data_IF_920151012114
#
_entry.id   IF_920151012114
#
_cell.length_a   1.000
_cell.length_b   1.000
_cell.length_c   1.000
_cell.angle_alpha   90.00
_cell.angle_beta   90.00
_cell.angle_gamma   90.00
#
_symmetry.space_group_name_H-M   'P 1'
#
loop_
_entity.id
_entity.type
_entity.pdbx_description
1 polymer ?
#
# COMPACT_ATOMS: atom_id res chain seq x y z
N UNK A 1 10.42 24.46 -36.10
CA UNK A 1 10.85 23.42 -35.32
C UNK A 1 10.84 23.57 -33.64
N UNK A 2 11.26 25.03 -33.21
CA UNK A 2 11.04 25.10 -31.74
C UNK A 2 9.29 25.20 -31.08
N UNK A 3 8.23 25.14 -31.79
CA UNK A 3 7.02 24.74 -30.87
C UNK A 3 6.41 23.56 -31.47
N UNK A 4 7.20 22.70 -31.80
CA UNK A 4 7.12 21.56 -31.99
C UNK A 4 7.53 20.80 -30.59
N UNK A 5 9.06 20.91 -30.40
CA UNK A 5 9.85 20.90 -29.30
C UNK A 5 9.21 20.73 -28.17
N UNK A 6 8.52 22.11 -27.88
CA UNK A 6 7.58 23.31 -26.80
C UNK A 6 6.49 21.54 -26.26
N UNK A 7 5.59 21.57 -27.47
CA UNK A 7 4.80 20.62 -26.96
C UNK A 7 5.09 19.44 -27.10
N UNK A 8 6.28 18.81 -27.48
CA UNK A 8 7.14 17.21 -26.92
C UNK A 8 7.39 17.76 -25.30
N UNK A 9 7.96 18.34 -25.04
CA UNK A 9 8.02 18.89 -23.62
C UNK A 9 7.42 18.75 -22.74
N UNK A 10 6.19 19.98 -22.94
CA UNK A 10 4.77 19.75 -22.41
C UNK A 10 3.96 17.96 -22.12
N UNK A 11 4.19 17.67 -23.00
CA UNK A 11 3.53 16.57 -23.35
C UNK A 11 4.45 15.80 -22.49
N UNK A 12 5.36 15.58 -22.35
CA UNK A 12 6.35 14.72 -21.58
C UNK A 12 6.27 14.98 -19.93
N UNK A 13 6.25 16.42 -19.52
CA UNK A 13 6.08 16.86 -18.25
C UNK A 13 4.86 16.40 -17.67
N UNK A 14 3.54 16.76 -18.80
CA UNK A 14 2.24 16.24 -17.96
C UNK A 14 1.56 14.40 -18.00
N UNK A 15 2.76 13.43 -18.69
CA UNK A 15 2.37 12.05 -18.50
C UNK A 15 3.49 11.90 -17.15
N UNK A 16 4.41 12.49 -16.91
CA UNK A 16 5.26 12.07 -15.52
C UNK A 16 4.25 12.25 -14.27
N UNK A 17 3.58 13.72 -14.47
CA UNK A 17 2.79 13.85 -13.65
C UNK A 17 1.88 12.84 -13.20
N UNK A 18 0.64 12.33 -14.04
CA UNK A 18 0.48 11.28 -14.23
C UNK A 18 0.53 9.85 -13.72
N UNK A 19 1.70 9.62 -13.80
CA UNK A 19 2.53 8.55 -13.24
C UNK A 19 2.81 8.68 -11.68
N UNK A 20 3.05 9.53 -11.11
CA UNK A 20 3.61 9.60 -9.56
C UNK A 20 2.02 9.85 -8.89
N UNK A 21 0.64 10.16 -9.41
CA UNK A 21 -0.45 9.80 -8.75
C UNK A 21 -0.73 9.01 -7.71
N UNK A 22 -0.51 7.39 -8.29
CA UNK A 22 -0.77 6.11 -7.84
C UNK A 22 0.03 6.15 -6.69
N UNK A 23 -0.25 6.62 -5.10
CA UNK A 23 0.37 5.97 -4.25
C UNK A 23 -0.72 4.56 -4.04
N UNK A 24 0.24 3.52 -4.17
CA UNK A 24 -0.43 2.28 -3.27
C UNK A 24 -0.53 2.42 -2.10
N UNK A 25 -2.09 1.81 -2.15
CA UNK A 25 -2.72 1.74 -1.05
C UNK A 25 -2.38 0.69 0.14
N UNK A 26 -1.88 0.91 1.30
CA UNK A 26 -1.48 0.09 2.11
C UNK A 26 -2.37 -1.11 2.40
N UNK A 27 -1.71 -2.40 2.43
CA UNK A 27 -2.19 -3.64 3.06
C UNK A 27 -2.84 -3.33 4.45
N UNK A 28 -2.80 -2.48 5.20
CA UNK A 28 -2.49 -2.35 6.52
C UNK A 28 -4.22 -1.80 6.94
N UNK A 29 -4.88 -2.08 7.68
CA UNK A 29 -6.32 -1.57 7.50
C UNK A 29 -6.55 -0.43 8.30
N UNK A 30 -5.27 -0.71 9.28
CA UNK A 30 -5.29 0.88 10.47
C UNK A 30 -4.31 2.02 9.62
N UNK A 31 -3.77 1.76 8.55
CA UNK A 31 -3.64 2.72 7.53
C UNK A 31 -3.69 3.61 6.36
N UNK A 32 -5.62 2.70 6.61
CA UNK A 32 -6.52 3.37 5.75
C UNK A 32 -7.62 4.14 5.97
N UNK A 33 -8.29 5.31 5.24
CA UNK A 33 -9.46 5.97 5.70
C UNK A 33 -10.49 5.10 5.04
N UNK A 34 -11.32 5.33 5.58
CA UNK A 34 -12.71 4.19 5.50
C UNK A 34 -13.03 4.47 3.53
N UNK A 35 -12.89 5.83 2.91
CA UNK A 35 -12.78 5.46 1.30
C UNK A 35 -11.55 4.69 0.96
N UNK A 36 -10.35 4.94 1.65
CA UNK A 36 -9.23 4.00 1.00
C UNK A 36 -9.60 2.28 1.25
N UNK A 37 -10.25 1.68 2.18
CA UNK A 37 -10.33 0.63 2.68
C UNK A 37 -11.59 0.12 1.13
N UNK A 38 -12.68 0.64 0.90
CA UNK A 38 -13.51 0.42 0.07
C UNK A 38 -13.00 0.39 -1.57
N UNK A 39 -11.75 0.98 -1.99
CA UNK A 39 -10.76 0.79 -2.88
C UNK A 39 -9.98 -0.43 -2.64
N UNK A 40 -9.17 -0.66 -1.45
CA UNK A 40 -8.41 -1.52 -1.20
C UNK A 40 -9.06 -3.20 -1.30
N UNK A 41 -10.69 -3.23 -1.09
CA UNK A 41 -11.38 -4.51 -1.51
C UNK A 41 -11.51 -4.52 -2.69
N UNK A 42 -11.52 -3.45 -3.67
CA UNK A 42 -11.49 -3.89 -5.67
C UNK A 42 -10.00 -4.04 -5.56
N UNK A 43 -9.16 -3.18 -5.38
CA UNK A 43 -7.87 -3.96 -5.57
C UNK A 43 -7.38 -5.08 -4.98
N UNK A 44 -7.77 -5.80 -4.01
CA UNK A 44 -7.33 -7.00 -3.74
C UNK A 44 -8.12 -7.89 -3.59
N UNK A 45 -9.31 -7.88 -5.15
CA UNK A 45 -10.26 -8.49 -5.39
C UNK A 45 -10.93 -9.24 -4.76
N UNK A 46 -11.32 -8.69 -3.29
CA UNK A 46 -11.89 -9.17 -2.11
C UNK A 46 -10.98 -10.38 -1.34
N UNK A 47 -9.75 -10.35 -1.56
CA UNK A 47 -9.13 -10.99 -0.24
C UNK A 47 -8.68 -10.12 0.82
N UNK A 48 -8.53 -11.12 1.89
CA UNK A 48 -8.43 -10.50 2.77
C UNK A 48 -7.14 -11.62 3.35
N UNK A 49 -6.43 -11.13 4.10
CA UNK A 49 -5.24 -11.94 5.00
C UNK A 49 -5.68 -11.24 6.28
N UNK A 50 -5.69 -11.94 7.29
CA UNK A 50 -6.26 -11.98 8.56
C UNK A 50 -5.31 -12.62 9.64
N UNK A 51 -4.47 -11.93 10.42
CA UNK A 51 -3.44 -12.16 11.33
C UNK A 51 -3.86 -13.31 12.11
N UNK A 52 -3.22 -14.06 13.29
CA UNK A 52 -3.76 -14.51 14.41
C UNK A 52 -2.52 -15.04 14.35
N UNK A 53 -2.44 -15.45 16.24
CA UNK A 53 -1.32 -16.08 16.65
C UNK A 53 -2.26 -15.88 18.17
N UNK A 54 -1.25 -16.40 18.85
CA UNK A 54 -0.91 -17.09 20.68
C UNK A 54 -0.43 -16.08 21.57
N UNK A 55 -1.26 -15.83 22.53
CA UNK A 55 -0.16 -15.43 23.79
C UNK A 55 0.01 -16.56 24.85
N UNK A 56 1.51 -16.57 24.26
CA UNK A 56 2.45 -18.18 24.58
C UNK A 56 3.84 -17.72 25.94
N UNK A 57 4.12 -18.34 26.23
CA UNK A 57 5.99 -18.54 26.87
C UNK A 57 6.89 -18.61 25.88
N UNK A 58 7.53 -18.22 25.11
CA UNK A 58 8.53 -18.53 24.65
C UNK A 58 10.27 -18.38 25.26
N UNK A 59 9.90 -19.47 26.36
CA UNK A 59 10.95 -19.26 26.94
C UNK A 59 11.44 -17.85 27.55
N UNK A 60 13.23 -17.66 27.81
CA UNK A 60 13.79 -16.51 28.64
C UNK A 60 13.88 -15.38 27.69
N UNK A 61 13.99 -15.56 25.95
CA UNK A 61 14.60 -14.98 25.04
C UNK A 61 13.90 -14.52 24.23
N UNK A 62 12.13 -14.75 24.45
CA UNK A 62 11.23 -14.45 22.97
C UNK A 62 10.31 -13.48 23.75
N UNK A 63 9.52 -13.53 23.44
CA UNK A 63 8.34 -12.04 23.90
C UNK A 63 7.15 -12.81 23.72
N UNK A 64 6.14 -12.69 24.62
CA UNK A 64 4.99 -13.42 24.44
C UNK A 64 3.94 -13.37 23.58
N UNK A 65 4.04 -12.48 22.86
CA UNK A 65 2.98 -12.36 21.87
C UNK A 65 4.27 -12.12 20.09
N UNK A 66 5.16 -13.52 20.28
CA UNK A 66 5.79 -13.80 19.19
C UNK A 66 4.79 -14.29 18.11
N UNK A 67 4.03 -15.10 18.42
CA UNK A 67 3.34 -15.50 16.90
C UNK A 67 2.41 -14.69 16.40
N UNK A 68 1.83 -13.55 16.93
CA UNK A 68 1.15 -13.13 16.74
C UNK A 68 2.06 -11.85 15.62
N UNK A 69 3.23 -11.07 16.21
CA UNK A 69 4.57 -10.52 15.94
C UNK A 69 4.69 -10.73 14.43
N UNK A 70 4.94 -12.46 14.47
CA UNK A 70 5.33 -12.92 12.92
C UNK A 70 4.75 -13.17 12.34
N UNK A 71 3.22 -12.81 12.15
CA UNK A 71 2.41 -13.47 11.37
C UNK A 71 2.33 -12.86 10.19
#
# INVERSE_FOLDING_TARGET
>A
MLKKLAVILIAAALAGVAANAQTKLSPKWEELTASDFRDAIAQSKGVCILPFGILEKHGPHLPLGTDLQSA
#
